data_IF_236007109700
#
_entry.id   IF_236007109700
#
_cell.length_a   1.000
_cell.length_b   1.000
_cell.length_c   1.000
_cell.angle_alpha   90.00
_cell.angle_beta   90.00
_cell.angle_gamma   90.00
#
_symmetry.space_group_name_H-M   'P 1'
#
loop_
_entity.id
_entity.type
_entity.pdbx_description
1 polymer ?
#
# COMPACT_ATOMS: atom_id res chain seq x y z
N UNK A 1 -14.21 18.74 22.53
CA UNK A 1 -15.69 18.67 22.02
C UNK A 1 -16.19 17.75 21.07
N UNK A 2 -16.87 16.50 21.35
CA UNK A 2 -17.41 15.25 20.09
C UNK A 2 -17.75 16.61 18.80
N UNK A 3 -16.99 15.69 17.55
CA UNK A 3 -17.54 15.98 16.21
C UNK A 3 -18.63 15.43 16.05
N UNK A 4 -19.57 16.06 15.27
CA UNK A 4 -20.78 15.79 14.72
C UNK A 4 -20.19 15.46 13.65
N UNK A 5 -20.79 13.85 13.18
CA UNK A 5 -21.34 13.05 11.61
C UNK A 5 -21.51 13.70 10.67
N UNK A 6 -22.34 14.71 10.92
CA UNK A 6 -23.04 15.76 9.63
C UNK A 6 -22.01 16.45 9.31
N UNK A 7 -20.45 17.10 10.21
CA UNK A 7 -19.77 17.89 9.67
C UNK A 7 -18.56 17.27 8.90
N UNK A 8 -18.56 16.09 8.56
CA UNK A 8 -17.44 15.39 8.18
C UNK A 8 -17.81 14.44 6.35
N UNK A 9 -17.03 15.25 5.52
CA UNK A 9 -17.35 14.86 3.79
C UNK A 9 -17.44 13.68 3.68
N UNK A 10 -17.76 13.09 2.85
CA UNK A 10 -17.69 11.89 2.22
C UNK A 10 -16.82 11.78 1.06
N UNK A 11 -16.11 10.75 0.99
CA UNK A 11 -15.08 10.48 -0.12
C UNK A 11 -15.74 10.56 -1.31
N UNK A 12 -16.75 10.36 -1.87
CA UNK A 12 -17.83 10.48 -2.93
C UNK A 12 -17.55 12.16 -3.27
N UNK A 13 -17.50 13.10 -2.03
CA UNK A 13 -17.92 14.30 -2.50
C UNK A 13 -16.27 15.15 -2.76
N UNK A 14 -14.98 14.05 -2.50
CA UNK A 14 -13.66 14.65 -2.24
C UNK A 14 -12.92 14.33 -3.96
N UNK A 15 -13.88 13.15 -4.36
CA UNK A 15 -13.41 12.86 -6.17
C UNK A 15 -13.96 13.90 -6.67
N UNK A 16 -15.17 14.19 -7.12
CA UNK A 16 -16.26 15.31 -7.45
C UNK A 16 -15.11 16.69 -7.57
N UNK A 17 -14.53 16.93 -6.49
CA UNK A 17 -13.56 18.47 -6.28
C UNK A 17 -12.42 18.52 -7.31
N UNK A 18 -11.73 17.53 -8.01
CA UNK A 18 -10.96 17.72 -8.59
C UNK A 18 -9.23 17.68 -7.83
N UNK A 19 -9.15 17.61 -7.11
CA UNK A 19 -8.14 18.02 -6.37
C UNK A 19 -7.17 16.97 -6.02
N UNK A 20 -7.16 15.55 -6.76
CA UNK A 20 -6.00 15.00 -7.30
C UNK A 20 -5.41 15.83 -8.49
N UNK A 21 -4.38 15.81 -8.66
CA UNK A 21 -3.07 16.18 -9.47
C UNK A 21 -2.19 15.38 -9.96
N UNK A 22 -1.16 15.46 -10.79
CA UNK A 22 -0.09 14.60 -11.70
C UNK A 22 0.43 13.54 -10.63
N UNK A 23 0.81 12.64 -11.03
CA UNK A 23 1.64 10.97 -10.27
C UNK A 23 2.94 11.26 -10.85
N UNK A 24 3.89 12.09 -10.49
CA UNK A 24 5.49 11.76 -11.00
C UNK A 24 5.89 12.80 -9.94
N UNK A 25 7.08 12.03 -8.99
CA UNK A 25 8.09 12.49 -7.88
C UNK A 25 9.41 11.97 -8.65
N UNK A 26 10.30 12.91 -7.69
CA UNK A 26 11.89 12.50 -7.41
C UNK A 26 11.96 12.10 -6.61
N UNK A 27 13.16 10.99 -6.23
CA UNK A 27 13.61 10.78 -5.02
C UNK A 27 15.54 10.79 -4.92
N UNK A 28 16.40 11.05 -3.96
CA UNK A 28 17.34 10.43 -3.75
C UNK A 28 17.92 9.40 -2.69
N UNK A 29 17.99 8.37 -2.60
CA UNK A 29 18.23 7.45 -1.51
C UNK A 29 18.70 5.76 -2.28
N UNK A 30 18.78 4.74 -1.61
CA UNK A 30 18.47 3.80 -1.58
C UNK A 30 17.53 3.13 -2.02
N UNK A 31 17.12 2.24 -3.24
CA UNK A 31 16.34 1.74 -4.17
C UNK A 31 15.75 0.62 -3.39
N UNK A 32 16.78 -0.34 -2.69
CA UNK A 32 16.38 -1.33 -1.74
C UNK A 32 15.91 -1.61 -0.53
N UNK A 33 15.41 0.07 -0.17
CA UNK A 33 14.90 0.28 1.14
C UNK A 33 13.29 1.18 0.80
N UNK A 34 13.20 1.16 -0.22
CA UNK A 34 11.72 2.27 -1.15
C UNK A 34 10.50 1.02 -1.03
N UNK A 35 9.87 1.20 -0.22
CA UNK A 35 8.31 0.44 -0.09
C UNK A 35 7.37 0.77 -1.20
N UNK A 36 7.51 -0.27 -2.41
CA UNK A 36 7.25 -0.02 -3.13
C UNK A 36 6.51 -1.32 -3.50
N UNK A 37 5.33 -1.13 -4.64
CA UNK A 37 4.96 -2.28 -5.52
C UNK A 37 6.04 -3.31 -6.69
N UNK A 38 6.80 -2.67 -7.11
CA UNK A 38 7.85 -2.77 -8.07
C UNK A 38 9.15 -1.91 -7.69
N UNK A 39 10.52 -2.30 -8.26
CA UNK A 39 11.71 -1.60 -8.15
C UNK A 39 12.33 -2.40 -9.52
N UNK A 40 12.65 -1.44 -10.54
CA UNK A 40 13.61 -1.78 -11.41
C UNK A 40 15.20 -1.81 -11.63
N UNK A 41 15.61 -3.21 -11.36
CA UNK A 41 16.59 -3.45 -11.49
C UNK A 41 17.88 -3.53 -12.78
N UNK A 42 18.55 -2.55 -12.42
CA UNK A 42 20.04 -2.19 -13.61
C UNK A 42 20.61 -3.57 -13.89
N UNK A 43 20.05 -4.28 -14.26
CA UNK A 43 20.78 -6.33 -14.39
C UNK A 43 21.80 -6.24 -15.44
N UNK A 44 22.76 -7.25 -15.20
CA UNK A 44 23.42 -7.66 -16.54
C UNK A 44 22.44 -8.91 -17.37
N UNK A 45 22.76 -9.07 -18.37
CA UNK A 45 22.39 -10.23 -19.36
C UNK A 45 22.41 -11.50 -18.69
N UNK A 46 23.05 -11.67 -17.72
CA UNK A 46 22.88 -13.24 -16.84
C UNK A 46 21.62 -13.24 -16.20
N UNK A 47 21.35 -12.10 -15.47
CA UNK A 47 20.46 -12.06 -14.56
C UNK A 47 20.87 -12.57 -12.84
N UNK A 48 21.76 -12.87 -12.98
CA UNK A 48 22.60 -13.77 -11.69
C UNK A 48 23.47 -12.52 -10.53
N UNK A 49 23.05 -11.29 -10.90
CA UNK A 49 23.44 -10.41 -9.69
C UNK A 49 24.69 -9.64 -10.44
N UNK A 50 25.35 -9.03 -9.50
CA UNK A 50 26.58 -8.02 -10.17
C UNK A 50 26.98 -7.61 -9.22
N UNK A 51 27.42 -5.91 -9.72
CA UNK A 51 27.72 -4.97 -8.54
C UNK A 51 27.15 -3.74 -8.49
N UNK A 52 27.01 -2.44 -7.54
CA UNK A 52 26.03 -1.11 -7.97
C UNK A 52 24.53 -1.43 -7.30
N UNK A 53 23.85 -1.48 -8.04
CA UNK A 53 22.24 -1.34 -8.13
C UNK A 53 22.01 -2.84 -7.59
N UNK A 54 22.34 -3.51 -8.64
CA UNK A 54 21.81 -4.78 -9.12
C UNK A 54 22.54 -6.08 -7.99
N UNK A 55 23.98 -5.89 -7.01
CA UNK A 55 24.52 -6.38 -6.51
C UNK A 55 23.56 -5.94 -4.84
N UNK A 56 22.98 -4.45 -5.15
CA UNK A 56 22.50 -4.14 -3.46
C UNK A 56 20.82 -4.90 -3.45
N UNK A 57 20.18 -4.70 -4.60
CA UNK A 57 19.03 -5.47 -5.31
C UNK A 57 18.93 -7.10 -4.78
N UNK A 58 19.63 -7.73 -5.16
CA UNK A 58 20.42 -9.12 -4.80
C UNK A 58 20.84 -9.40 -3.40
N UNK A 59 21.47 -8.04 -2.91
CA UNK A 59 21.90 -8.57 -1.46
C UNK A 59 20.62 -8.33 -0.32
N UNK A 60 19.74 -7.33 -0.85
CA UNK A 60 18.20 -7.06 0.02
C UNK A 60 17.54 -8.24 -0.27
N UNK A 61 16.88 -8.83 -1.32
CA UNK A 61 16.28 -9.53 -1.78
C UNK A 61 16.69 -10.82 -1.12
N UNK A 62 17.57 -11.37 -0.69
CA UNK A 62 18.35 -12.79 -0.44
C UNK A 62 18.32 -13.54 -1.62
N UNK A 63 18.85 -14.87 -0.99
CA UNK A 63 19.26 -15.74 -2.12
C UNK A 63 18.30 -16.39 -2.89
N UNK A 64 16.93 -16.34 -2.45
CA UNK A 64 15.83 -16.59 -3.27
C UNK A 64 15.82 -15.99 -4.44
N UNK A 65 16.01 -14.51 -4.55
CA UNK A 65 15.92 -13.71 -5.92
C UNK A 65 16.38 -14.73 -6.78
N UNK A 66 18.34 -15.12 -6.60
CA UNK A 66 19.50 -16.13 -7.32
C UNK A 66 18.62 -16.49 -7.69
N UNK A 67 18.00 -17.77 -6.96
CA UNK A 67 17.44 -18.96 -7.32
C UNK A 67 15.98 -18.92 -8.66
N UNK A 68 15.30 -18.00 -8.28
CA UNK A 68 14.31 -17.40 -9.18
C UNK A 68 15.27 -16.99 -11.19
N UNK A 69 16.05 -16.32 -10.47
CA UNK A 69 16.59 -15.51 -12.13
C UNK A 69 17.33 -16.38 -12.68
N UNK A 70 17.99 -17.33 -12.06
CA UNK A 70 18.75 -18.97 -12.62
C UNK A 70 17.22 -19.92 -13.39
N UNK A 71 16.06 -19.49 -13.06
CA UNK A 71 14.93 -20.23 -13.83
C UNK A 71 15.00 -19.28 -15.23
N UNK A 72 15.29 -18.13 -15.15
CA UNK A 72 14.46 -17.02 -16.41
C UNK A 72 16.08 -17.33 -17.56
N UNK A 73 16.75 -18.38 -17.61
CA UNK A 73 17.87 -17.92 -18.78
C UNK A 73 18.32 -16.71 -19.07
N UNK A 74 18.97 -15.87 -18.53
CA UNK A 74 19.01 -14.54 -18.35
C UNK A 74 18.41 -13.56 -19.36
N UNK A 75 18.48 -12.20 -19.65
CA UNK A 75 17.56 -11.29 -20.48
C UNK A 75 18.74 -10.73 -21.48
N UNK A 76 18.03 -10.40 -22.73
CA UNK A 76 18.19 -9.89 -23.59
C UNK A 76 18.30 -8.14 -23.56
N UNK A 77 19.81 -7.74 -23.92
CA UNK A 77 19.75 -6.24 -23.78
C UNK A 77 18.68 -5.41 -24.42
N UNK A 78 17.82 -4.93 -23.41
CA UNK A 78 16.41 -4.14 -24.10
C UNK A 78 15.63 -4.78 -23.59
N UNK A 79 15.54 -6.06 -22.92
CA UNK A 79 14.71 -6.56 -22.12
C UNK A 79 14.62 -6.31 -21.03
N UNK A 80 13.42 -6.74 -20.44
CA UNK A 80 13.05 -6.81 -19.09
C UNK A 80 12.63 -8.12 -18.78
N UNK A 81 12.49 -8.84 -17.46
CA UNK A 81 11.63 -9.99 -16.76
C UNK A 81 11.32 -9.45 -15.26
N UNK A 82 10.37 -10.38 -14.89
CA UNK A 82 9.77 -10.11 -13.44
C UNK A 82 9.99 -10.92 -12.80
N UNK A 83 10.91 -10.70 -11.62
CA UNK A 83 10.53 -11.73 -10.30
C UNK A 83 9.83 -11.44 -9.41
N UNK A 84 9.84 -12.56 -8.30
CA UNK A 84 9.31 -11.73 -6.72
C UNK A 84 10.05 -10.68 -5.95
N UNK A 85 9.83 -9.44 -5.34
CA UNK A 85 10.61 -9.01 -4.28
C UNK A 85 11.31 -9.54 -3.19
N UNK A 86 11.17 -10.55 -2.99
CA UNK A 86 11.33 -11.48 -1.50
C UNK A 86 11.43 -10.91 -0.38
N UNK A 87 13.04 -10.50 0.13
CA UNK A 87 13.33 -10.12 1.42
C UNK A 87 13.30 -8.42 0.93
N UNK A 88 13.08 -7.56 -0.05
CA UNK A 88 12.97 -6.31 -0.41
C UNK A 88 11.83 -5.94 0.65
N UNK A 89 11.41 -4.77 0.82
CA UNK A 89 10.48 -4.11 1.27
C UNK A 89 9.28 -4.27 0.23
N UNK A 90 8.48 -5.33 0.17
CA UNK A 90 7.25 -4.95 -0.65
C UNK A 90 6.38 -5.09 0.42
N UNK A 91 5.28 -3.86 -0.73
CA UNK A 91 4.27 -3.32 -0.45
C UNK A 91 3.41 -4.73 0.12
N UNK A 92 3.18 -5.66 -0.94
CA UNK A 92 2.58 -6.89 -0.87
C UNK A 92 2.60 -7.47 1.02
N UNK A 93 3.09 -7.90 1.25
CA UNK A 93 3.31 -8.35 2.61
C UNK A 93 3.00 -7.95 3.73
N UNK A 94 2.87 -6.78 3.53
CA UNK A 94 2.33 -5.60 4.59
C UNK A 94 1.04 -5.19 4.29
N UNK A 95 0.73 -5.33 2.97
CA UNK A 95 -0.40 -4.96 2.41
C UNK A 95 -1.48 -5.70 2.62
N UNK A 96 -1.23 -6.99 2.66
CA UNK A 96 -2.30 -8.06 2.75
C UNK A 96 -2.57 -8.13 4.04
N UNK A 97 -1.88 -7.80 4.73
CA UNK A 97 -1.79 -7.66 6.25
C UNK A 97 -2.66 -6.65 6.90
N UNK A 98 -2.62 -5.46 6.36
CA UNK A 98 -3.24 -4.00 6.61
C UNK A 98 -4.84 -4.28 6.22
N UNK A 99 -4.54 -4.75 4.67
CA UNK A 99 -6.36 -5.14 4.13
C UNK A 99 -6.78 -6.00 5.20
N UNK A 100 -6.30 -7.22 6.02
CA UNK A 100 -6.94 -7.64 7.07
C UNK A 100 -7.10 -7.18 8.22
N UNK A 101 -6.50 -6.08 8.64
CA UNK A 101 -6.89 -5.56 9.29
C UNK A 101 -8.19 -4.69 9.27
N UNK A 102 -8.34 -3.97 8.22
CA UNK A 102 -9.66 -3.27 7.83
C UNK A 102 -10.94 -4.15 7.92
N UNK A 103 -10.49 -5.30 7.05
CA UNK A 103 -11.69 -6.08 6.64
C UNK A 103 -11.87 -6.90 8.24
N UNK A 104 -11.19 -7.52 8.98
CA UNK A 104 -11.72 -7.51 10.22
C UNK A 104 -12.42 -6.97 11.33
N UNK A 105 -11.78 -5.78 11.07
CA UNK A 105 -12.37 -4.61 12.34
C UNK A 105 -13.82 -4.81 11.74
N UNK A 106 -13.63 -4.03 10.37
CA UNK A 106 -15.47 -4.07 9.89
C UNK A 106 -16.84 -5.42 10.66
N UNK A 107 -15.99 -6.69 9.97
CA UNK A 107 -16.48 -8.13 10.54
C UNK A 107 -16.84 -7.47 11.73
N UNK A 108 -15.87 -7.70 12.66
CA UNK A 108 -16.58 -7.49 13.77
C UNK A 108 -16.88 -6.22 14.54
N UNK A 109 -17.44 -5.38 13.95
CA UNK A 109 -18.18 -4.10 14.48
C UNK A 109 -19.41 -4.45 14.09
N UNK A 110 -20.04 -5.12 12.77
CA UNK A 110 -21.43 -6.06 12.16
C UNK A 110 -21.72 -6.87 13.22
N UNK A 111 -20.55 -8.30 13.36
CA UNK A 111 -21.00 -8.94 14.08
C UNK A 111 -21.71 -8.39 15.89
N UNK A 112 -20.80 -7.52 16.10
CA UNK A 112 -21.06 -6.87 17.18
C UNK A 112 -22.34 -6.13 17.00
N UNK A 113 -23.19 -6.13 16.25
CA UNK A 113 -24.40 -4.79 15.69
C UNK A 113 -24.15 -3.42 16.02
N UNK A 114 -22.42 -3.05 15.85
CA UNK A 114 -22.39 -1.79 16.04
C UNK A 114 -22.71 -0.88 14.33
N UNK A 115 -22.88 0.00 14.56
CA UNK A 115 -23.56 0.93 13.44
C UNK A 115 -22.48 2.16 12.55
N UNK A 116 -21.60 2.40 13.52
CA UNK A 116 -20.20 3.37 13.28
C UNK A 116 -19.25 2.88 13.75
N UNK A 117 -17.92 3.00 12.96
CA UNK A 117 -16.47 2.78 12.84
C UNK A 117 -15.52 3.97 12.60
N UNK A 118 -14.59 4.01 13.54
CA UNK A 118 -13.96 4.85 12.88
C UNK A 118 -12.01 4.35 12.37
N UNK A 119 -11.35 4.18 11.52
CA UNK A 119 -10.06 3.96 11.74
C UNK A 119 -8.88 4.92 12.00
N UNK A 120 -8.17 5.15 12.35
CA UNK A 120 -6.98 5.77 12.36
C UNK A 120 -6.11 4.99 10.99
N UNK A 121 -5.46 5.82 10.20
CA UNK A 121 -4.25 5.50 9.36
C UNK A 121 -3.35 4.32 9.94
N UNK A 122 -3.71 3.14 9.78
CA UNK A 122 -3.06 1.86 10.53
C UNK A 122 -1.66 2.10 9.91
N UNK A 123 -1.23 1.59 10.66
CA UNK A 123 0.64 1.42 10.56
C UNK A 123 1.59 2.18 9.31
N UNK A 124 0.63 3.88 9.14
CA UNK A 124 1.68 4.95 8.86
C UNK A 124 2.34 5.70 10.16
N UNK A 125 1.76 5.74 11.10
CA UNK A 125 3.31 6.26 12.64
C UNK A 125 4.40 5.35 12.39
N UNK A 126 4.49 4.61 13.66
CA UNK A 126 6.10 3.57 14.53
C UNK A 126 6.05 2.97 13.09
N UNK A 127 5.24 2.30 12.33
CA UNK A 127 5.37 1.31 11.52
C UNK A 127 5.59 1.29 10.34
N UNK A 128 5.77 2.68 10.25
CA UNK A 128 6.55 3.38 8.60
C UNK A 128 5.76 3.39 7.71
N UNK A 129 4.72 2.78 7.61
CA UNK A 129 4.15 2.18 5.91
C UNK A 129 3.80 3.55 5.47
N UNK A 130 4.08 3.66 4.17
CA UNK A 130 3.96 4.41 3.29
C UNK A 130 2.18 5.47 3.16
N UNK A 131 1.89 6.40 3.57
CA UNK A 131 0.50 6.76 3.93
C UNK A 131 -0.19 7.24 3.11
N UNK A 132 0.19 6.92 1.34
CA UNK A 132 -0.62 6.83 0.20
C UNK A 132 -0.60 5.60 -0.10
N UNK A 133 0.13 4.74 0.03
CA UNK A 133 -0.32 3.24 0.05
C UNK A 133 -1.11 2.53 0.86
N UNK A 134 -0.72 3.04 2.01
CA UNK A 134 -1.73 2.38 3.15
C UNK A 134 -3.39 3.26 2.58
N UNK A 135 -3.48 4.40 2.52
CA UNK A 135 -4.64 4.66 2.38
C UNK A 135 -5.28 4.19 1.05
N UNK A 136 -5.05 3.78 -0.08
CA UNK A 136 -5.23 3.21 -1.05
C UNK A 136 -5.75 1.95 -0.76
N UNK A 137 -5.03 1.01 0.26
CA UNK A 137 -5.77 -0.32 0.96
C UNK A 137 -6.92 -0.23 1.70
N UNK A 138 -6.53 1.03 2.61
CA UNK A 138 -8.05 0.81 3.70
C UNK A 138 -9.03 1.68 2.92
N UNK A 139 -9.14 2.53 1.84
CA UNK A 139 -10.24 2.85 0.88
C UNK A 139 -10.49 1.87 -0.07
N UNK A 140 -9.53 0.73 -0.87
CA UNK A 140 -10.37 -0.42 -1.30
C UNK A 140 -10.76 -1.17 -0.41
N UNK A 141 -10.68 -1.43 0.60
CA UNK A 141 -11.26 -2.69 1.83
C UNK A 141 -12.26 -2.01 2.03
N UNK A 142 -12.22 -0.89 2.59
CA UNK A 142 -13.63 -0.71 2.96
C UNK A 142 -14.41 0.01 2.45
N UNK A 143 -14.73 0.64 0.43
CA UNK A 143 -15.24 0.60 -0.05
C UNK A 143 -15.73 -0.56 -0.43
N UNK A 144 -15.00 -2.39 -0.86
CA UNK A 144 -15.76 -3.12 -0.98
C UNK A 144 -16.47 -3.85 -0.33
N UNK A 145 -16.00 -3.71 0.69
CA UNK A 145 -16.99 -4.48 2.13
C UNK A 145 -18.22 -3.45 2.23
N UNK A 146 -18.28 -2.20 2.28
CA UNK A 146 -19.39 -1.30 1.84
C UNK A 146 -20.47 -1.25 0.55
N UNK A 147 -19.69 -2.53 -0.24
CA UNK A 147 -20.59 -2.75 -1.10
C UNK A 147 -21.18 -4.22 -1.16
N UNK A 148 -21.21 -4.49 0.07
CA UNK A 148 -21.30 -6.42 0.65
C UNK A 148 -23.08 -6.01 1.77
N UNK A 149 -23.32 -7.29 1.69
CA UNK A 149 -24.80 -6.99 2.23
C UNK A 149 -24.31 -6.86 3.85
N UNK A 150 -23.41 -7.50 4.47
CA UNK A 150 -22.88 -6.79 5.66
C UNK A 150 -22.39 -5.48 6.04
N UNK A 151 -21.78 -4.84 5.01
CA UNK A 151 -22.30 -3.27 4.59
C UNK A 151 -22.78 -2.58 5.30
N UNK A 152 -24.44 -2.96 4.35
CA UNK A 152 -25.59 -2.15 5.18
C UNK A 152 -26.12 -2.00 5.78
N UNK A 153 -24.95 -2.70 6.82
CA UNK A 153 -25.27 -3.05 8.54
C UNK A 153 -24.65 -1.67 9.31
N UNK A 154 -23.44 -0.79 8.23
CA UNK A 154 -22.84 0.23 9.05
C UNK A 154 -23.45 1.84 8.36
N UNK A 155 -24.19 2.52 9.69
CA UNK A 155 -24.23 3.71 8.54
C UNK A 155 -23.32 4.66 8.58
N UNK A 156 -21.94 4.29 9.34
CA UNK A 156 -20.77 5.89 8.66
C UNK A 156 -19.20 4.83 9.23
N UNK A 157 -18.35 4.95 8.22
CA UNK A 157 -17.09 4.58 8.33
C UNK A 157 -16.58 5.78 8.23
N UNK A 158 -15.41 6.04 9.38
CA UNK A 158 -14.83 7.14 9.14
C UNK A 158 -13.48 7.10 9.50
N UNK A 159 -12.25 7.87 8.27
CA UNK A 159 -11.52 7.62 8.43
C UNK A 159 -10.84 8.86 9.71
N UNK A 160 -9.84 8.60 10.31
CA UNK A 160 -9.37 9.71 11.57
C UNK A 160 -7.67 9.77 11.10
N UNK A 161 -7.64 10.61 10.34
CA UNK A 161 -6.17 11.29 10.30
C UNK A 161 -5.84 11.89 11.15
N UNK A 162 -4.53 11.70 11.34
CA UNK A 162 -3.74 12.83 12.63
C UNK A 162 -3.91 14.54 11.86
N UNK A 163 -2.53 14.43 11.19
CA UNK A 163 -2.31 15.32 10.11
C UNK A 163 -3.19 15.54 8.92
N UNK A 164 -3.17 17.32 9.29
CA UNK A 164 -3.41 17.92 7.56
C UNK A 164 -3.01 17.11 6.35
N UNK A 165 -1.94 16.69 6.70
CA UNK A 165 -0.51 16.45 5.49
C UNK A 165 -1.32 14.93 5.31
N UNK A 166 -1.86 14.00 6.25
CA UNK A 166 -2.58 12.55 6.10
C UNK A 166 -3.90 12.81 5.97
N UNK A 167 -4.26 14.05 6.18
CA UNK A 167 -6.31 14.21 5.33
C UNK A 167 -5.81 14.29 3.84
N UNK A 168 -4.68 15.28 3.17
CA UNK A 168 -4.93 15.55 2.17
C UNK A 168 -4.12 14.12 1.13
N UNK A 169 -4.09 13.03 2.21
CA UNK A 169 -3.89 11.67 1.01
C UNK A 169 -5.43 10.89 1.38
N UNK A 170 -6.24 11.30 1.76
CA UNK A 170 -7.47 10.44 2.22
C UNK A 170 -8.65 11.47 1.50
N UNK A 171 -8.32 12.56 0.50
CA UNK A 171 -8.90 13.74 0.05
C UNK A 171 -8.50 14.07 -1.62
#
# INVERSE_FOLDING_TARGET
>A
MPVALSRIPTLRELYKSGVLEAIADTAKGDITRLDLDCVVNAANRSLLGGGGVDGAIHAAAGPSLLEECRKLNGCDTGDAKITKGYDLPSAEQNAEQLASCYKKSLQLAVASSLKHIAFPSISTGIYGYPIQDATDIALNVVREFLDTAEGDKLERTIFVVWSNTDKGVYE
#
